data_IF_383166950708
#
_entry.id   IF_383166950708
#
_cell.length_a   1.000
_cell.length_b   1.000
_cell.length_c   1.000
_cell.angle_alpha   90.00
_cell.angle_beta   90.00
_cell.angle_gamma   90.00
#
_symmetry.space_group_name_H-M   'P 1'
#
loop_
_entity.id
_entity.type
_entity.pdbx_description
1 polymer ?
#
# COMPACT_ATOMS: atom_id res chain seq x y z
N UNK A 1 19.89 -52.16 0.34
CA UNK A 1 21.18 -51.99 -0.69
C UNK A 1 20.69 -51.79 -2.07
N UNK A 2 20.36 -50.16 -2.06
CA UNK A 2 19.85 -49.68 -3.24
C UNK A 2 19.96 -47.88 -3.47
N UNK A 3 21.35 -47.43 -3.41
CA UNK A 3 20.80 -46.09 -3.21
C UNK A 3 20.53 -45.51 -4.63
N UNK A 4 19.40 -44.91 -4.59
CA UNK A 4 18.69 -43.82 -5.47
C UNK A 4 19.23 -42.21 -5.26
N UNK A 5 19.95 -41.95 -6.13
CA UNK A 5 20.81 -40.74 -6.80
C UNK A 5 19.42 -39.49 -7.04
N UNK A 6 19.11 -38.61 -6.30
CA UNK A 6 18.08 -37.44 -7.06
C UNK A 6 19.33 -36.10 -7.64
N UNK A 7 19.23 -36.14 -8.74
CA UNK A 7 19.82 -34.79 -8.98
C UNK A 7 18.91 -33.73 -9.25
N UNK A 8 19.53 -32.67 -8.54
CA UNK A 8 19.61 -31.43 -8.28
C UNK A 8 19.88 -30.55 -9.38
N UNK A 9 18.58 -30.06 -9.99
CA UNK A 9 19.41 -29.04 -11.10
C UNK A 9 19.56 -27.15 -10.60
N UNK A 10 20.35 -26.95 -10.02
CA UNK A 10 20.21 -25.89 -9.69
C UNK A 10 20.66 -24.58 -10.96
N UNK A 11 19.82 -24.34 -11.43
CA UNK A 11 20.08 -23.23 -12.46
C UNK A 11 20.18 -21.83 -11.85
N UNK A 12 21.33 -21.56 -11.75
CA UNK A 12 22.02 -20.30 -11.26
C UNK A 12 22.19 -19.44 -12.52
N UNK A 13 21.83 -18.24 -12.47
CA UNK A 13 21.46 -17.13 -12.97
C UNK A 13 22.08 -15.74 -12.90
N UNK A 14 23.98 -16.13 -13.65
CA UNK A 14 24.34 -15.02 -12.74
C UNK A 14 24.38 -13.55 -13.51
N UNK A 15 23.99 -12.48 -13.31
CA UNK A 15 23.68 -11.46 -13.96
C UNK A 15 24.81 -10.56 -13.37
N UNK A 16 25.98 -10.42 -14.21
CA UNK A 16 27.27 -9.80 -14.28
C UNK A 16 26.93 -8.51 -14.83
N UNK A 17 27.17 -7.84 -13.16
CA UNK A 17 27.47 -6.22 -13.84
C UNK A 17 28.73 -6.12 -14.27
N UNK A 18 28.86 -5.48 -15.51
CA UNK A 18 29.90 -4.89 -16.18
C UNK A 18 29.96 -3.41 -15.86
N UNK A 19 31.06 -3.05 -15.00
CA UNK A 19 32.01 -2.12 -14.52
C UNK A 19 33.07 -1.90 -15.73
N UNK A 20 32.76 -1.12 -16.58
CA UNK A 20 33.66 -0.63 -17.73
C UNK A 20 34.33 0.49 -18.42
N UNK A 21 34.95 1.12 -17.67
CA UNK A 21 35.78 2.59 -17.90
C UNK A 21 37.04 2.26 -18.51
N UNK A 22 36.50 2.37 -20.40
CA UNK A 22 37.84 2.52 -21.19
C UNK A 22 37.29 3.09 -22.35
N UNK A 23 38.41 4.19 -22.50
CA UNK A 23 38.47 4.98 -23.34
C UNK A 23 39.02 4.68 -24.78
N UNK A 24 38.21 4.78 -25.89
CA UNK A 24 39.37 4.52 -27.19
C UNK A 24 38.06 4.40 -28.28
N UNK A 25 38.69 5.53 -28.66
CA UNK A 25 37.99 5.85 -30.17
C UNK A 25 37.66 4.37 -31.37
N UNK A 26 36.16 4.43 -32.24
CA UNK A 26 36.30 3.84 -33.22
C UNK A 26 34.45 3.00 -33.21
N UNK A 27 33.87 4.10 -33.90
CA UNK A 27 32.55 3.88 -34.76
C UNK A 27 32.58 2.63 -35.52
N UNK A 28 31.64 1.41 -34.51
CA UNK A 28 31.19 0.42 -35.74
C UNK A 28 29.69 0.52 -34.68
N UNK A 29 28.34 0.88 -35.70
CA UNK A 29 27.62 0.53 -34.82
C UNK A 29 26.75 -0.55 -34.49
N UNK A 30 26.77 -0.45 -33.06
CA UNK A 30 26.11 -1.81 -32.13
C UNK A 30 24.64 -2.25 -33.12
N UNK A 31 24.71 -3.24 -33.43
CA UNK A 31 23.12 -3.90 -33.51
C UNK A 31 22.45 -3.67 -32.79
N UNK A 32 21.15 -3.65 -32.74
CA UNK A 32 20.05 -3.67 -32.30
C UNK A 32 20.34 -5.17 -31.51
N UNK A 33 20.38 -5.16 -30.51
CA UNK A 33 20.24 -6.27 -29.58
C UNK A 33 18.98 -6.13 -28.97
N UNK A 34 17.81 -7.68 -29.26
CA UNK A 34 16.73 -7.35 -28.00
C UNK A 34 16.87 -7.13 -27.01
N UNK A 35 16.33 -5.74 -26.64
CA UNK A 35 16.07 -4.70 -25.61
C UNK A 35 14.81 -6.08 -24.44
N UNK A 36 15.70 -6.23 -23.54
CA UNK A 36 14.46 -7.54 -22.91
C UNK A 36 13.49 -6.63 -22.27
N UNK A 37 12.61 -7.43 -22.58
CA UNK A 37 11.05 -6.98 -22.23
C UNK A 37 10.40 -7.64 -21.24
N UNK A 38 9.13 -6.25 -20.73
CA UNK A 38 8.41 -6.77 -19.58
C UNK A 38 8.98 -5.64 -18.67
N UNK A 39 7.88 -5.41 -18.05
CA UNK A 39 7.45 -4.70 -16.88
C UNK A 39 6.48 -4.27 -16.74
N UNK A 40 6.22 -3.30 -15.24
CA UNK A 40 4.91 -3.33 -14.92
C UNK A 40 4.49 -1.85 -15.44
N UNK A 41 3.46 -1.42 -15.61
CA UNK A 41 2.93 -0.42 -16.38
C UNK A 41 1.93 0.20 -15.59
N UNK A 42 1.30 1.22 -15.52
CA UNK A 42 0.53 1.83 -14.55
C UNK A 42 -0.66 2.32 -15.86
N UNK A 43 -1.96 2.01 -15.15
CA UNK A 43 -3.39 2.57 -16.01
C UNK A 43 -4.44 2.86 -14.67
N UNK A 44 -4.92 4.13 -15.28
CA UNK A 44 -5.92 4.79 -14.63
C UNK A 44 -7.47 4.18 -14.17
N UNK A 45 -7.28 3.92 -13.44
CA UNK A 45 -8.94 3.37 -13.06
C UNK A 45 -9.89 4.69 -12.66
N UNK A 46 -11.24 4.89 -13.02
CA UNK A 46 -11.78 6.13 -13.03
C UNK A 46 -13.08 4.85 -11.69
N UNK A 47 -12.55 6.40 -10.56
CA UNK A 47 -13.25 5.90 -9.53
C UNK A 47 -15.04 5.60 -9.49
N UNK A 48 -15.62 5.01 -8.85
CA UNK A 48 -17.13 5.08 -9.20
C UNK A 48 -17.90 5.98 -7.99
N UNK A 49 -16.99 6.35 -7.01
CA UNK A 49 -17.68 7.08 -6.19
C UNK A 49 -18.50 9.04 -7.21
N UNK A 50 -19.81 8.98 -6.37
CA UNK A 50 -20.42 10.27 -7.05
C UNK A 50 -19.59 11.43 -5.96
N UNK A 51 -20.37 12.61 -6.48
CA UNK A 51 -19.89 13.70 -6.20
C UNK A 51 -20.47 13.89 -4.02
N UNK A 52 -19.22 14.32 -3.48
CA UNK A 52 -20.05 14.12 -2.05
C UNK A 52 -19.98 12.87 -0.99
N UNK A 53 -19.19 12.17 -2.39
CA UNK A 53 -18.80 10.47 -1.85
C UNK A 53 -17.24 10.96 -1.49
N UNK A 54 -16.73 10.56 0.54
CA UNK A 54 -15.99 10.41 1.08
C UNK A 54 -15.35 8.63 0.51
N UNK A 55 -14.02 8.53 0.36
CA UNK A 55 -13.91 7.25 0.52
C UNK A 55 -13.09 7.10 1.34
N UNK A 56 -13.32 5.88 2.60
CA UNK A 56 -12.95 5.44 3.74
C UNK A 56 -11.61 4.63 3.87
N UNK A 57 -11.66 3.67 2.97
CA UNK A 57 -11.10 2.77 2.49
C UNK A 57 -10.80 1.79 1.65
N UNK A 58 -9.63 1.46 0.71
CA UNK A 58 -9.80 0.24 0.37
C UNK A 58 -9.27 -1.36 0.44
N UNK A 59 -10.54 -2.38 0.10
CA UNK A 59 -10.04 -3.47 0.75
C UNK A 59 -9.67 -4.91 -0.44
N UNK A 60 -9.78 -6.14 -0.35
CA UNK A 60 -9.46 -6.72 -1.33
C UNK A 60 -10.85 -8.10 -1.26
N UNK A 61 -11.83 -8.07 -2.47
CA UNK A 61 -12.54 -9.21 -2.20
C UNK A 61 -12.11 -10.93 -2.18
N UNK A 62 -13.15 -11.79 -2.09
CA UNK A 62 -12.49 -13.00 -1.80
C UNK A 62 -11.81 -13.63 -3.09
N UNK A 63 -12.53 -13.27 -4.33
CA UNK A 63 -11.97 -13.67 -5.51
C UNK A 63 -10.82 -12.45 -6.27
N UNK A 64 -10.18 -11.86 -5.31
CA UNK A 64 -9.12 -10.77 -5.30
C UNK A 64 -9.75 -9.16 -6.19
N UNK A 65 -10.47 -8.71 -6.30
CA UNK A 65 -10.96 -7.87 -6.98
C UNK A 65 -10.80 -6.57 -5.71
N UNK A 66 -10.43 -5.29 -5.95
CA UNK A 66 -10.81 -4.46 -5.65
C UNK A 66 -11.87 -4.11 -5.56
N UNK A 67 -12.18 -3.71 -3.54
CA UNK A 67 -13.58 -3.02 -3.09
C UNK A 67 -12.84 -1.39 -2.42
N UNK A 68 -13.82 -1.12 -3.01
CA UNK A 68 -13.96 0.61 -2.23
C UNK A 68 -15.49 0.93 -1.28
N UNK A 69 -15.20 1.21 -0.37
CA UNK A 69 -15.62 1.86 0.96
C UNK A 69 -15.83 3.53 0.89
N UNK A 70 -16.80 3.60 0.95
CA UNK A 70 -17.53 5.06 0.86
C UNK A 70 -18.65 6.14 1.66
N UNK A 71 -18.35 7.04 2.10
CA UNK A 71 -19.26 7.76 2.97
C UNK A 71 -20.18 8.87 2.28
N UNK A 72 -21.46 8.98 1.87
CA UNK A 72 -22.00 10.07 1.68
C UNK A 72 -22.03 11.30 2.90
N UNK A 73 -22.33 12.64 2.51
CA UNK A 73 -22.49 13.55 2.97
C UNK A 73 -24.00 13.37 3.97
N UNK A 74 -24.82 12.58 4.04
CA UNK A 74 -25.91 12.65 4.41
C UNK A 74 -25.48 10.58 5.57
N UNK A 75 -24.33 10.74 5.45
CA UNK A 75 -23.99 9.84 6.29
C UNK A 75 -24.42 8.03 5.65
N UNK A 76 -25.03 8.15 4.47
CA UNK A 76 -24.89 6.87 3.59
C UNK A 76 -23.80 6.20 3.18
N UNK A 77 -23.58 4.79 3.45
CA UNK A 77 -22.15 3.68 3.50
C UNK A 77 -21.95 3.01 2.25
N UNK A 78 -21.71 3.21 1.31
CA UNK A 78 -21.81 2.37 0.16
C UNK A 78 -20.08 1.18 -0.20
N UNK A 79 -20.76 0.03 -0.82
CA UNK A 79 -19.50 -0.48 -1.00
C UNK A 79 -19.65 -0.63 -2.67
N UNK A 80 -18.29 -0.46 -3.24
CA UNK A 80 -18.24 -0.96 -4.68
C UNK A 80 -17.27 -1.76 -4.70
N UNK A 81 -17.33 -3.00 -5.65
CA UNK A 81 -16.87 -4.06 -5.97
C UNK A 81 -16.01 -3.82 -7.55
N UNK A 82 -15.39 -3.61 -7.91
CA UNK A 82 -14.58 -3.88 -9.85
C UNK A 82 -15.07 -5.22 -10.11
N UNK A 83 -15.95 -5.42 -10.50
CA UNK A 83 -15.83 -7.03 -11.15
C UNK A 83 -16.52 -6.79 -12.49
N UNK A 84 -15.78 -7.60 -13.56
CA UNK A 84 -16.49 -8.01 -15.13
C UNK A 84 -15.86 -6.44 -15.48
N UNK A 85 -14.58 -5.51 -15.05
CA UNK A 85 -14.26 -4.32 -16.14
C UNK A 85 -15.74 -3.47 -15.54
N UNK A 86 -16.29 -3.25 -14.28
CA UNK A 86 -17.26 -2.69 -13.95
C UNK A 86 -17.26 -2.38 -12.73
N UNK A 87 -17.76 -1.55 -12.25
CA UNK A 87 -18.39 -1.14 -10.39
C UNK A 87 -19.82 -1.74 -10.15
N UNK A 88 -20.10 -2.27 -9.34
CA UNK A 88 -21.27 -2.80 -8.70
C UNK A 88 -20.84 -2.33 -7.51
N UNK A 89 -22.34 -1.29 -7.25
CA UNK A 89 -22.79 -0.18 -5.92
C UNK A 89 -23.42 -1.08 -5.39
N UNK A 90 -22.98 -1.17 -3.74
CA UNK A 90 -24.07 -1.95 -2.74
C UNK A 90 -24.27 -0.64 -1.54
N UNK A 91 -25.63 -0.46 -0.83
CA UNK A 91 -25.58 0.48 0.28
C UNK A 91 -25.42 -0.56 1.34
N UNK A 92 -24.92 -0.42 2.16
CA UNK A 92 -24.22 -0.75 3.17
C UNK A 92 -25.47 -0.36 4.76
N UNK A 93 -26.68 -0.52 4.44
CA UNK A 93 -27.47 0.16 5.47
C UNK A 93 -27.88 -0.27 6.69
N UNK A 94 -27.03 -1.50 7.08
CA UNK A 94 -27.31 -2.00 8.43
C UNK A 94 -26.10 -0.66 9.05
N UNK A 95 -25.00 -0.04 8.08
CA UNK A 95 -24.01 0.99 9.35
C UNK A 95 -24.83 2.52 9.52
N UNK A 96 -25.28 2.62 7.96
CA UNK A 96 -26.76 3.94 8.13
C UNK A 96 -27.63 4.06 9.79
N UNK A 97 -28.55 2.84 9.97
CA UNK A 97 -28.98 2.13 10.37
C UNK A 97 -28.92 2.45 12.42
N UNK A 98 -27.71 2.33 12.09
CA UNK A 98 -26.66 2.36 13.70
C UNK A 98 -26.34 3.96 14.14
N UNK A 99 -25.69 4.17 13.29
CA UNK A 99 -24.98 5.27 13.30
C UNK A 99 -25.64 6.64 12.76
N UNK A 100 -26.33 6.78 11.70
CA UNK A 100 -26.96 8.13 10.88
C UNK A 100 -27.49 9.05 11.36
N UNK A 101 -27.67 8.62 13.12
CA UNK A 101 -28.28 9.82 13.96
C UNK A 101 -27.31 10.02 15.01
N UNK A 102 -26.33 9.31 14.86
CA UNK A 102 -25.09 9.73 16.12
C UNK A 102 -23.86 10.45 14.78
N UNK A 103 -23.21 11.43 15.78
CA UNK A 103 -22.08 11.94 15.06
C UNK A 103 -20.39 10.97 15.34
N UNK A 104 -20.57 9.90 14.66
CA UNK A 104 -19.81 8.58 14.37
C UNK A 104 -19.25 9.20 12.91
N UNK A 105 -17.68 9.61 12.85
CA UNK A 105 -16.96 9.59 12.47
C UNK A 105 -16.04 8.28 11.78
N UNK A 106 -17.06 7.38 10.66
CA UNK A 106 -16.53 6.13 10.25
C UNK A 106 -14.77 6.19 9.44
N UNK A 107 -13.92 5.34 9.98
CA UNK A 107 -12.63 5.17 9.72
C UNK A 107 -12.25 4.04 8.92
N UNK A 108 -13.02 2.69 9.14
CA UNK A 108 -12.11 1.84 8.05
C UNK A 108 -13.55 0.72 8.18
N UNK A 109 -13.66 -0.23 7.19
CA UNK A 109 -14.71 -0.71 7.19
C UNK A 109 -13.49 -2.40 6.18
N UNK A 110 -13.98 -3.95 7.02
CA UNK A 110 -13.46 -4.84 7.23
C UNK A 110 -14.53 -5.93 6.96
N UNK A 111 -13.89 -7.01 5.69
CA UNK A 111 -14.90 -8.08 5.85
C UNK A 111 -14.02 -9.47 6.20
N UNK A 112 -15.06 -10.22 7.07
CA UNK A 112 -14.65 -11.61 7.27
C UNK A 112 -14.19 -12.37 6.51
N UNK A 113 -14.06 -13.35 5.87
CA UNK A 113 -13.65 -14.83 5.03
C UNK A 113 -15.07 -15.07 4.87
N UNK A 114 -15.99 -14.87 6.18
CA UNK A 114 -17.30 -15.73 5.82
C UNK A 114 -18.51 -14.50 5.45
N UNK A 115 -17.99 -13.50 5.09
CA UNK A 115 -18.79 -12.55 4.55
C UNK A 115 -19.24 -11.76 5.81
N UNK A 116 -19.00 -11.57 7.06
CA UNK A 116 -19.44 -10.28 8.29
C UNK A 116 -18.51 -9.12 7.95
N UNK A 117 -19.48 -8.40 8.30
CA UNK A 117 -18.93 -6.72 7.88
C UNK A 117 -18.16 -6.27 9.51
N UNK A 118 -17.29 -5.41 9.58
CA UNK A 118 -16.68 -4.66 10.78
C UNK A 118 -16.54 -3.44 10.26
N UNK A 119 -17.03 -2.57 10.85
CA UNK A 119 -17.34 -1.12 10.72
C UNK A 119 -15.86 -0.07 11.98
N UNK A 120 -15.03 0.70 12.30
CA UNK A 120 -14.09 1.20 12.93
C UNK A 120 -14.88 2.95 13.03
N UNK A 121 -14.96 2.70 13.76
CA UNK A 121 -14.99 4.76 14.14
C UNK A 121 -14.83 5.64 14.98
N UNK A 122 -15.12 6.67 15.23
CA UNK A 122 -14.63 7.57 16.46
C UNK A 122 -16.06 8.75 16.64
N UNK A 123 -16.55 8.86 17.77
CA UNK A 123 -17.68 9.98 18.43
C UNK A 123 -16.83 10.95 18.54
N UNK A 124 -17.33 12.43 18.78
CA UNK A 124 -16.94 13.50 18.79
C UNK A 124 -15.99 13.45 20.28
N UNK A 125 -16.02 12.95 21.34
CA UNK A 125 -15.31 12.90 22.55
C UNK A 125 -13.76 11.91 21.90
N UNK A 126 -14.13 11.19 20.81
CA UNK A 126 -12.39 10.68 20.05
C UNK A 126 -12.86 9.16 21.24
N UNK A 127 -14.18 8.94 21.39
CA UNK A 127 -13.86 7.39 21.74
C UNK A 127 -14.51 6.56 20.71
N UNK A 128 -13.38 5.78 20.62
CA UNK A 128 -13.53 4.64 19.74
C UNK A 128 -14.70 3.55 19.55
N UNK A 129 -15.40 3.36 18.35
CA UNK A 129 -16.67 2.55 18.50
C UNK A 129 -16.42 1.13 17.25
N UNK A 130 -16.59 0.25 17.77
CA UNK A 130 -16.88 -1.15 16.44
C UNK A 130 -18.48 -1.84 16.70
N UNK A 131 -18.56 -1.91 15.56
CA UNK A 131 -19.17 -2.60 15.34
C UNK A 131 -19.49 -3.75 14.19
N UNK A 132 -20.63 -4.90 13.98
CA UNK A 132 -20.59 -5.44 13.42
C UNK A 132 -21.27 -6.19 12.77
N UNK A 133 -21.67 -6.55 11.24
CA UNK A 133 -23.09 -7.38 10.70
C UNK A 133 -23.11 -8.24 10.67
N UNK A 134 -23.34 -9.62 10.41
CA UNK A 134 -23.47 -10.66 10.15
C UNK A 134 -23.57 -11.41 9.16
N UNK A 135 -24.92 -10.70 9.02
CA UNK A 135 -25.95 -10.75 7.73
C UNK A 135 -26.33 -9.28 7.01
N UNK A 136 -25.17 -8.73 6.89
CA UNK A 136 -25.57 -7.51 5.97
C UNK A 136 -26.59 -6.63 5.98
N UNK A 137 -27.94 -6.83 7.13
CA UNK A 137 -29.08 -6.10 7.40
C UNK A 137 -28.96 -5.80 8.53
N UNK A 138 -28.49 -6.51 9.72
CA UNK A 138 -28.18 -5.85 11.15
C UNK A 138 -27.05 -5.21 11.38
N UNK A 139 -27.03 -4.42 12.40
CA UNK A 139 -25.90 -4.16 12.84
C UNK A 139 -25.31 -3.95 14.47
N UNK A 140 -24.89 -4.71 15.09
CA UNK A 140 -24.67 -4.70 16.24
C UNK A 140 -22.94 -3.93 17.16
N UNK A 141 -23.80 -2.92 17.95
CA UNK A 141 -21.87 -2.30 18.69
C UNK A 141 -21.30 -3.40 19.69
N UNK A 142 -20.07 -3.50 19.38
CA UNK A 142 -19.54 -4.46 20.27
C UNK A 142 -18.59 -3.72 21.26
N UNK A 143 -19.31 -4.45 22.66
CA UNK A 143 -18.75 -3.75 23.52
C UNK A 143 -17.03 -4.41 23.90
N UNK A 144 -16.09 -4.02 23.44
CA UNK A 144 -15.05 -4.36 23.31
C UNK A 144 -13.78 -3.42 24.77
N UNK A 145 -13.71 -4.73 25.89
CA UNK A 145 -13.17 -3.75 26.97
C UNK A 145 -12.33 -2.96 27.00
N UNK A 146 -11.08 -3.27 25.94
CA UNK A 146 -10.04 -2.70 25.65
C UNK A 146 -10.11 -0.99 24.73
N UNK A 147 -11.26 -0.90 24.18
CA UNK A 147 -11.32 0.07 23.70
C UNK A 147 -11.88 1.40 25.01
N UNK A 148 -12.60 0.36 26.39
CA UNK A 148 -12.95 1.39 26.85
C UNK A 148 -12.01 2.09 27.97
N UNK A 149 -10.51 1.05 27.99
CA UNK A 149 -9.39 1.50 28.98
C UNK A 149 -9.34 3.28 28.60
N UNK A 150 -8.91 4.25 29.17
CA UNK A 150 -8.26 5.27 29.40
C UNK A 150 -6.69 5.12 30.03
N UNK A 151 -6.27 5.86 28.98
CA UNK A 151 -4.54 6.57 29.44
C UNK A 151 -4.37 8.03 29.55
N UNK A 152 -3.42 8.37 30.18
CA UNK A 152 -3.06 9.87 30.23
C UNK A 152 -3.59 10.57 28.88
N UNK A 153 -3.88 9.77 27.81
CA UNK A 153 -3.91 10.78 26.16
C UNK A 153 -5.39 10.27 25.83
N UNK A 154 -5.81 9.62 26.72
CA UNK A 154 -7.72 9.70 26.19
C UNK A 154 -8.20 7.96 26.38
N UNK A 155 -8.98 7.81 25.37
CA UNK A 155 -9.36 7.08 24.73
C UNK A 155 -7.88 6.17 23.82
N UNK A 156 -8.00 4.61 23.24
CA UNK A 156 -7.72 4.53 22.28
C UNK A 156 -7.62 5.21 21.12
N UNK A 157 -6.91 5.24 20.75
CA UNK A 157 -6.86 5.91 19.10
C UNK A 157 -6.47 5.01 18.02
N UNK A 158 -7.78 4.06 17.55
CA UNK A 158 -7.56 3.22 16.43
C UNK A 158 -7.78 3.92 15.30
N UNK A 159 -6.76 3.83 14.53
CA UNK A 159 -6.19 4.47 13.32
C UNK A 159 -5.77 2.99 12.05
N UNK A 160 -6.27 1.68 12.53
CA UNK A 160 -6.06 0.71 12.12
C UNK A 160 -6.91 -0.61 12.47
N UNK A 161 -7.79 -1.56 11.57
CA UNK A 161 -8.45 -2.50 11.99
C UNK A 161 -7.89 -3.33 10.77
N UNK A 162 -7.59 -4.93 11.33
CA UNK A 162 -7.69 -5.75 10.52
C UNK A 162 -8.29 -7.44 11.25
N UNK A 163 -8.58 -8.20 10.34
CA UNK A 163 -9.63 -9.63 10.62
C UNK A 163 -8.55 -10.08 10.11
N UNK A 164 -7.80 -11.62 10.95
CA UNK A 164 -6.90 -12.18 10.68
C UNK A 164 -7.45 -13.61 10.08
N UNK A 165 -6.69 -14.74 9.94
CA UNK A 165 -7.56 -15.97 9.42
C UNK A 165 -8.44 -16.95 10.31
N UNK A 166 -8.06 -16.41 11.46
CA UNK A 166 -9.24 -17.08 12.55
C UNK A 166 -10.45 -15.97 13.21
N UNK A 167 -10.39 -15.08 12.39
CA UNK A 167 -11.26 -13.92 12.88
C UNK A 167 -11.19 -12.70 13.65
N UNK A 168 -10.08 -13.30 14.22
CA UNK A 168 -9.64 -12.27 15.47
C UNK A 168 -9.21 -10.54 14.77
N UNK A 169 -9.79 -9.68 15.89
CA UNK A 169 -9.61 -8.16 15.78
C UNK A 169 -8.32 -7.66 15.93
N UNK A 170 -7.72 -7.31 15.03
CA UNK A 170 -6.29 -6.34 15.40
C UNK A 170 -6.90 -5.04 15.12
N UNK A 171 -6.26 -4.40 16.43
CA UNK A 171 -6.76 -3.03 16.81
C UNK A 171 -5.37 -1.81 17.04
N UNK A 172 -5.10 -1.89 16.26
CA UNK A 172 -4.01 -0.51 16.38
C UNK A 172 -3.90 0.87 17.36
N UNK A 173 -3.44 1.13 18.46
CA UNK A 173 -3.74 1.56 19.13
C UNK A 173 -2.52 2.77 19.28
N UNK A 174 -2.39 3.88 18.34
CA UNK A 174 -1.38 5.08 18.07
C UNK A 174 -0.92 5.69 19.38
N UNK A 175 -1.88 5.68 20.09
CA UNK A 175 -1.41 6.76 21.39
C UNK A 175 -0.40 5.99 22.57
N UNK A 176 -0.82 4.79 22.79
CA UNK A 176 -0.13 3.60 23.12
C UNK A 176 0.92 3.17 22.70
N UNK A 177 1.13 3.11 20.96
CA UNK A 177 2.13 3.01 20.19
C UNK A 177 1.76 0.74 20.55
N UNK A 178 0.88 0.40 20.47
CA UNK A 178 -0.06 -1.29 20.40
C UNK A 178 -0.79 -1.61 19.78
N UNK A 179 -0.57 -2.74 19.41
CA UNK A 179 -1.91 -3.38 18.77
C UNK A 179 -2.22 -4.43 19.62
N UNK A 180 -3.47 -4.48 20.10
CA UNK A 180 -4.55 -5.42 20.66
C UNK A 180 -5.27 -6.56 19.84
N UNK A 181 -5.15 -7.44 20.08
CA UNK A 181 -5.65 -8.59 19.38
C UNK A 181 -7.12 -9.26 20.28
N UNK A 182 -8.16 -9.13 20.02
CA UNK A 182 -9.26 -9.64 20.27
C UNK A 182 -9.88 -10.34 19.79
N UNK A 183 -10.13 -11.43 20.68
CA UNK A 183 -11.39 -12.78 20.48
C UNK A 183 -12.64 -11.98 19.90
N UNK A 184 -13.42 -12.48 18.39
CA UNK A 184 -14.19 -12.21 18.34
C UNK A 184 -15.55 -12.60 18.62
N UNK A 185 -15.56 -13.37 20.23
CA UNK A 185 -16.54 -14.34 20.41
C UNK A 185 -16.98 -13.43 21.86
N UNK A 186 -15.92 -13.30 22.66
CA UNK A 186 -15.57 -13.17 23.95
C UNK A 186 -15.30 -11.59 24.06
N UNK A 187 -14.67 -10.82 22.85
CA UNK A 187 -14.41 -9.57 22.94
C UNK A 187 -13.28 -8.99 23.91
N UNK A 188 -12.72 -10.08 24.16
CA UNK A 188 -11.45 -10.06 25.41
C UNK A 188 -10.30 -9.88 24.61
N UNK A 189 -9.09 -9.61 25.41
CA UNK A 189 -8.18 -9.12 24.31
C UNK A 189 -7.41 -10.57 24.85
N UNK A 190 -6.94 -10.90 24.00
CA UNK A 190 -6.17 -12.34 23.08
C UNK A 190 -4.25 -11.94 23.73
N UNK A 191 -3.83 -11.15 23.15
CA UNK A 191 -2.89 -10.33 23.27
C UNK A 191 -2.22 -8.67 22.88
N UNK A 192 -1.47 -8.35 23.51
CA UNK A 192 -0.66 -6.80 22.72
C UNK A 192 0.40 -7.14 22.32
N UNK A 193 0.87 -6.33 21.51
CA UNK A 193 2.02 -6.17 20.66
C UNK A 193 2.28 -4.96 20.74
N UNK A 194 3.08 -4.50 21.20
CA UNK A 194 3.93 -3.06 20.37
C UNK A 194 4.11 -2.86 19.29
N UNK A 195 3.78 -2.14 18.81
CA UNK A 195 4.32 -0.98 17.67
C UNK A 195 4.77 -0.48 17.22
N UNK A 196 5.84 0.11 16.19
CA UNK A 196 6.19 1.80 16.13
C UNK A 196 5.40 2.98 16.10
N UNK A 197 5.99 3.93 16.80
CA UNK A 197 5.00 5.24 16.90
C UNK A 197 4.69 5.42 15.40
N UNK A 198 3.68 5.92 15.28
CA UNK A 198 3.14 6.54 14.42
C UNK A 198 3.15 8.07 14.44
N UNK A 199 3.81 8.69 13.19
CA UNK A 199 4.09 10.26 13.36
C UNK A 199 2.67 11.43 12.83
N UNK A 200 1.60 9.83 11.80
CA UNK A 200 0.39 10.54 12.01
C UNK A 200 -0.56 9.29 11.35
N UNK A 201 -1.89 10.15 11.83
CA UNK A 201 -2.99 9.28 11.02
C UNK A 201 -3.00 8.41 10.23
N UNK A 202 -2.30 9.24 8.93
CA UNK A 202 -2.35 8.10 7.56
C UNK A 202 -1.36 7.05 7.44
N UNK A 203 -0.44 7.04 8.55
CA UNK A 203 0.47 5.76 8.34
C UNK A 203 -0.38 4.31 9.29
N UNK A 204 0.22 3.38 9.06
CA UNK A 204 -0.35 1.97 9.28
C UNK A 204 0.80 1.04 10.15
N UNK A 205 0.38 0.58 10.79
CA UNK A 205 1.45 -0.46 11.15
C UNK A 205 0.93 -2.07 11.21
N UNK A 206 -0.53 -1.80 10.95
CA UNK A 206 -0.87 -3.46 10.65
C UNK A 206 -1.25 -3.71 9.22
N UNK A 207 -0.90 -5.07 8.74
CA UNK A 207 -1.17 -5.11 7.46
C UNK A 207 -1.73 -6.85 7.34
N UNK A 208 -2.82 -7.20 6.91
CA UNK A 208 -3.20 -8.53 6.34
C UNK A 208 -2.48 -9.27 5.54
N UNK A 209 -2.39 -10.65 5.70
CA UNK A 209 -2.52 -11.57 4.19
C UNK A 209 -3.77 -12.39 3.88
N UNK A 210 -3.26 -12.93 2.64
CA UNK A 210 -3.98 -13.38 2.15
C UNK A 210 -4.71 -15.23 3.01
N UNK A 211 -3.63 -15.49 3.28
CA UNK A 211 -3.29 -16.91 4.33
C UNK A 211 -3.91 -16.36 5.85
N UNK A 212 -3.99 -15.10 6.24
CA UNK A 212 -4.42 -15.04 7.47
C UNK A 212 -3.61 -14.45 8.14
N UNK A 213 -1.89 -14.65 8.29
CA UNK A 213 -1.09 -13.85 8.83
C UNK A 213 -0.85 -12.10 9.22
N UNK A 214 -0.40 -12.05 10.18
CA UNK A 214 -0.44 -10.53 9.90
C UNK A 214 0.75 -9.63 10.13
N UNK A 215 1.33 -8.64 9.48
CA UNK A 215 2.55 -7.91 9.93
C UNK A 215 2.18 -7.01 10.44
N UNK A 216 2.96 -6.47 11.54
CA UNK A 216 3.27 -5.16 12.39
C UNK A 216 4.24 -4.87 12.42
N UNK A 217 3.93 -3.46 12.53
CA UNK A 217 5.52 -3.12 12.77
C UNK A 217 5.79 -2.90 14.15
N UNK A 218 6.92 -3.11 14.20
CA UNK A 218 7.46 -3.13 15.35
C UNK A 218 8.23 -2.59 15.54
N UNK A 219 9.10 -1.73 14.88
CA UNK A 219 10.05 -0.70 14.26
C UNK A 219 10.02 -0.40 13.45
N UNK A 220 10.45 1.12 12.94
CA UNK A 220 11.02 2.03 11.87
C UNK A 220 11.49 0.65 10.81
N UNK A 221 10.37 0.23 9.98
CA UNK A 221 10.80 -0.14 8.57
C UNK A 221 10.96 -1.94 8.54
N UNK A 222 10.71 -2.34 10.51
CA UNK A 222 10.67 -3.25 10.53
C UNK A 222 9.41 -4.22 11.04
N UNK A 223 8.87 -5.04 10.21
CA UNK A 223 7.87 -5.71 10.00
C UNK A 223 7.92 -7.22 10.98
N UNK A 224 7.40 -7.43 12.37
CA UNK A 224 6.73 -8.99 12.44
C UNK A 224 5.95 -9.59 12.16
N UNK A 225 6.03 -10.50 11.54
CA UNK A 225 4.60 -11.50 10.91
C UNK A 225 4.45 -11.88 12.05
N UNK A 226 2.89 -12.37 12.43
CA UNK A 226 2.16 -13.32 13.41
C UNK A 226 1.47 -14.16 12.82
N UNK A 227 1.57 -15.41 12.83
CA UNK A 227 0.37 -16.28 12.29
C UNK A 227 -0.85 -16.14 13.08
N UNK A 228 -1.99 -16.97 12.79
CA UNK A 228 -2.94 -17.44 13.31
C UNK A 228 -2.82 -17.77 14.60
N UNK A 229 -1.90 -18.48 15.05
CA UNK A 229 -1.41 -18.71 16.71
C UNK A 229 -1.32 -17.76 17.59
N UNK A 230 -1.09 -16.28 16.53
CA UNK A 230 -0.35 -15.16 17.33
C UNK A 230 1.47 -15.56 17.58
N UNK A 231 1.86 -16.65 16.86
CA UNK A 231 3.05 -16.64 17.10
C UNK A 231 4.32 -16.28 15.67
N UNK A 232 5.23 -15.19 15.89
CA UNK A 232 6.08 -15.07 15.46
C UNK A 232 6.33 -16.16 14.18
N UNK A 233 6.08 -15.84 12.91
CA UNK A 233 6.79 -16.49 11.44
C UNK A 233 8.16 -16.15 11.13
N UNK A 234 8.43 -14.44 11.80
CA UNK A 234 9.68 -13.78 10.78
C UNK A 234 9.37 -12.99 10.48
N UNK A 235 10.50 -11.89 9.81
CA UNK A 235 10.10 -10.62 10.43
C UNK A 235 10.69 -10.53 8.51
N UNK A 236 9.96 -8.61 8.55
CA UNK A 236 10.50 -8.16 6.98
C UNK A 236 11.04 -6.84 6.95
N UNK A 237 11.84 -6.53 6.57
CA UNK A 237 13.19 -5.17 6.67
C UNK A 237 12.39 -4.48 4.94
N UNK A 238 11.49 -3.41 5.77
CA UNK A 238 11.23 -2.09 4.22
C UNK A 238 11.89 -1.05 4.44
N UNK A 239 12.46 -0.72 3.63
CA UNK A 239 12.76 0.77 3.24
C UNK A 239 12.16 2.03 2.71
N UNK A 240 11.69 2.40 3.31
CA UNK A 240 10.41 3.97 3.29
C UNK A 240 10.89 5.00 3.95
N UNK A 241 10.57 6.46 3.43
CA UNK A 241 10.91 7.87 4.23
C UNK A 241 9.51 8.10 5.00
N UNK A 242 7.94 8.13 3.94
CA UNK A 242 6.92 8.57 4.02
C UNK A 242 5.93 8.07 3.92
N UNK A 243 5.61 6.78 3.37
CA UNK A 243 4.81 5.68 3.21
C UNK A 243 4.79 4.09 3.07
N UNK A 244 4.27 3.80 3.29
CA UNK A 244 4.31 1.89 3.31
C UNK A 244 2.95 0.90 3.10
N UNK A 245 2.68 0.58 2.65
CA UNK A 245 1.53 -0.14 2.40
C UNK A 245 1.77 -1.48 1.76
N UNK A 246 1.47 -2.69 2.76
CA UNK A 246 1.43 -4.07 2.21
C UNK A 246 0.25 -4.68 1.68
N UNK A 247 0.79 -6.15 0.99
CA UNK A 247 -0.29 -6.93 1.00
C UNK A 247 0.80 -8.39 0.65
N UNK A 248 0.03 -9.52 0.68
CA UNK A 248 0.72 -10.80 0.15
C UNK A 248 -0.81 -11.95 0.31
N UNK A 249 -0.06 -12.65 -0.64
CA UNK A 249 -0.84 -13.82 -1.15
C UNK A 249 -0.32 -15.18 -0.16
N UNK A 250 0.35 -14.73 1.21
CA UNK A 250 0.44 -16.12 2.31
C UNK A 250 1.82 -16.41 2.25
N UNK A 251 2.37 -16.47 1.49
CA UNK A 251 3.95 -16.90 1.40
C UNK A 251 5.09 -15.61 1.14
N UNK A 252 4.64 -14.40 -0.13
CA UNK A 252 5.56 -13.71 -0.55
C UNK A 252 4.94 -12.07 0.24
N UNK A 253 5.76 -11.14 0.84
CA UNK A 253 4.90 -9.64 0.97
C UNK A 253 5.22 -8.77 0.10
N UNK A 254 4.39 -7.88 -0.28
CA UNK A 254 4.55 -6.93 -1.59
C UNK A 254 4.25 -5.72 -0.79
N UNK A 255 5.27 -5.12 -1.19
CA UNK A 255 5.37 -3.50 -0.31
C UNK A 255 5.42 -2.48 -1.23
N UNK A 256 4.46 -2.11 -1.15
CA UNK A 256 4.57 -0.25 -2.16
C UNK A 256 5.16 0.77 -1.21
N UNK A 257 6.10 1.26 -1.62
CA UNK A 257 6.61 2.82 -1.10
C UNK A 257 6.68 3.83 -2.24
N UNK A 258 7.15 4.97 -1.78
CA UNK A 258 7.38 6.04 -3.00
C UNK A 258 8.85 5.68 -3.69
N UNK A 259 9.65 4.95 -2.80
CA UNK A 259 10.48 4.12 -4.20
C UNK A 259 10.35 2.93 -5.21
N UNK A 260 8.97 2.27 -4.70
CA UNK A 260 8.13 0.84 -5.78
C UNK A 260 7.61 0.22 -5.50
N UNK A 261 7.75 -0.90 -5.83
CA UNK A 261 6.96 -1.89 -5.42
C UNK A 261 8.13 -3.43 -5.19
N UNK A 262 8.23 -3.69 -4.07
CA UNK A 262 9.07 -4.90 -3.84
C UNK A 262 8.30 -6.04 -3.00
N UNK A 263 8.87 -7.04 -3.33
CA UNK A 263 8.79 -8.71 -2.58
C UNK A 263 9.54 -9.34 -2.38
N UNK A 264 8.87 -9.57 -0.56
CA UNK A 264 10.37 -10.33 0.20
C UNK A 264 8.92 -11.61 0.57
N UNK A 265 9.53 -12.63 1.14
CA UNK A 265 9.42 -13.77 1.98
C UNK A 265 10.17 -13.32 3.64
N UNK A 266 9.30 -13.47 4.73
CA UNK A 266 9.67 -13.14 5.71
C UNK A 266 11.08 -14.55 6.23
N UNK A 267 11.95 -13.55 6.69
CA UNK A 267 13.02 -13.73 7.21
C UNK A 267 14.20 -13.63 5.97
N UNK A 268 13.89 -13.40 5.17
CA UNK A 268 15.30 -12.89 3.99
C UNK A 268 15.61 -11.64 4.57
N UNK A 269 16.84 -11.78 3.96
CA UNK A 269 17.48 -10.30 4.48
C UNK A 269 17.36 -9.41 3.10
N UNK A 270 17.01 -9.74 2.06
CA UNK A 270 16.88 -8.55 0.57
C UNK A 270 15.70 -8.86 -0.03
N UNK A 271 14.80 -7.52 -0.31
CA UNK A 271 13.75 -7.77 -0.85
C UNK A 271 14.39 -7.83 -2.54
N UNK A 272 13.04 -8.26 -3.86
CA UNK A 272 13.05 -7.87 -4.94
C UNK A 272 12.69 -6.88 -5.29
N UNK A 273 13.16 -5.99 -5.89
CA UNK A 273 12.54 -4.85 -6.94
C UNK A 273 11.59 -4.88 -7.98
N UNK A 274 10.23 -5.30 -8.15
CA UNK A 274 9.29 -5.78 -9.28
C UNK A 274 8.84 -4.64 -9.86
N UNK A 275 8.97 -2.93 -9.32
CA UNK A 275 8.56 -2.03 -9.97
C UNK A 275 9.60 -0.97 -9.05
N UNK A 276 9.79 0.06 -10.35
CA UNK A 276 10.31 1.12 -9.91
C UNK A 276 9.78 2.41 -9.42
N UNK A 277 9.48 3.07 -8.24
CA UNK A 277 8.87 3.81 -8.32
C UNK A 277 8.57 5.17 -8.51
N UNK A 278 10.43 5.11 -9.65
CA UNK A 278 10.59 6.66 -9.52
C UNK A 278 9.91 7.40 -11.01
N UNK A 279 9.33 6.52 -11.56
CA UNK A 279 8.14 7.14 -13.04
C UNK A 279 7.20 6.81 -12.95
N UNK A 280 6.30 6.23 -11.67
CA UNK A 280 4.87 6.53 -11.44
C UNK A 280 4.21 7.59 -10.54
N UNK A 281 3.02 7.22 -10.06
CA UNK A 281 2.22 7.60 -8.85
C UNK A 281 2.72 7.83 -7.65
N UNK A 282 3.39 6.66 -7.17
CA UNK A 282 4.51 5.76 -5.94
C UNK A 282 5.12 6.59 -5.78
N UNK A 283 5.88 7.48 -6.81
CA UNK A 283 7.25 8.19 -6.47
C UNK A 283 6.70 9.87 -6.18
N UNK A 284 5.62 9.98 -6.14
CA UNK A 284 5.16 11.39 -5.74
C UNK A 284 5.30 12.07 -4.39
N UNK A 285 5.72 12.72 -3.39
CA UNK A 285 5.27 13.09 -2.11
C UNK A 285 4.20 14.08 -1.60
N UNK A 286 3.05 14.17 -3.05
CA UNK A 286 2.05 14.74 -2.85
C UNK A 286 0.68 13.60 -2.92
N UNK A 287 1.16 12.28 -3.11
CA UNK A 287 0.14 11.36 -3.55
C UNK A 287 0.62 10.50 -2.06
N UNK A 288 -0.18 10.23 -1.30
CA UNK A 288 0.03 9.02 -0.08
C UNK A 288 -1.29 8.01 -0.68
N UNK A 289 -0.33 6.76 -0.31
CA UNK A 289 -0.79 5.57 -0.18
C UNK A 289 -1.98 5.19 0.43
N UNK A 290 -3.19 5.13 0.10
CA UNK A 290 -4.27 4.37 1.39
C UNK A 290 -4.95 3.44 1.15
N UNK A 291 -4.51 2.29 0.12
CA UNK A 291 -4.98 1.44 0.06
C UNK A 291 -3.85 0.34 -0.96
N UNK A 292 -3.55 -0.93 -0.74
CA UNK A 292 -2.75 -1.65 -1.53
C UNK A 292 -3.26 -2.70 -2.05
N UNK A 293 -3.25 -3.56 -2.74
CA UNK A 293 -4.01 -4.95 -3.00
C UNK A 293 -3.13 -5.66 -4.41
N UNK A 294 -2.88 -7.04 -3.93
CA UNK A 294 -2.68 -7.63 -5.17
C UNK A 294 -3.77 -8.34 -5.36
N UNK A 295 -4.17 -8.34 -7.25
CA UNK A 295 -5.40 -8.51 -7.64
C UNK A 295 -5.15 -10.08 -8.17
N UNK A 296 -5.94 -10.77 -9.27
CA UNK A 296 -5.86 -11.91 -9.87
C UNK A 296 -4.83 -12.46 -10.47
N UNK A 297 -4.33 -11.64 -11.35
CA UNK A 297 -3.20 -11.90 -12.46
C UNK A 297 -1.56 -11.45 -12.13
N UNK A 298 -1.20 -11.35 -11.21
CA UNK A 298 -0.10 -10.63 -10.42
C UNK A 298 0.11 -9.16 -10.99
N UNK A 299 -1.01 -8.78 -11.28
CA UNK A 299 -1.66 -7.23 -11.43
C UNK A 299 -1.48 -6.71 -9.54
N UNK A 300 -1.63 -5.23 -9.66
CA UNK A 300 -1.72 -4.46 -8.21
C UNK A 300 -2.52 -3.31 -8.47
N UNK A 301 -3.59 -2.69 -7.17
CA UNK A 301 -4.26 -1.67 -7.13
C UNK A 301 -3.97 -1.20 -5.79
N UNK A 302 -3.68 0.71 -6.08
CA UNK A 302 -3.61 1.31 -5.06
C UNK A 302 -4.07 2.51 -5.72
N UNK A 303 -4.84 2.79 -4.11
CA UNK A 303 -5.68 4.01 -3.87
C UNK A 303 -4.67 4.95 -3.55
N UNK A 304 -4.43 6.01 -3.98
CA UNK A 304 -3.46 7.42 -3.71
C UNK A 304 -4.72 8.38 -3.02
N UNK A 305 -4.26 9.17 -2.03
CA UNK A 305 -4.98 10.27 -1.60
C UNK A 305 -3.91 11.48 -1.44
N UNK A 306 -4.13 12.79 -2.25
CA UNK A 306 -3.63 14.00 -2.36
C UNK A 306 -3.46 14.34 -1.02
N UNK A 307 -2.52 14.69 -0.55
CA UNK A 307 -2.05 15.47 1.02
C UNK A 307 -2.62 16.56 0.91
N UNK A 308 -2.75 17.63 -0.03
CA UNK A 308 -3.87 18.83 -0.22
C UNK A 308 -4.90 18.79 -0.69
N UNK A 309 -5.51 18.45 -1.03
CA UNK A 309 -6.73 18.55 -1.26
C UNK A 309 -7.65 17.30 -0.92
N UNK A 310 -7.30 15.97 -0.30
CA UNK A 310 -7.64 14.69 -0.08
C UNK A 310 -8.39 14.19 -1.67
N UNK A 311 -8.06 14.45 -2.71
CA UNK A 311 -8.66 14.08 -3.70
C UNK A 311 -8.40 12.79 -4.19
N UNK A 312 -9.08 11.61 -3.87
CA UNK A 312 -8.14 10.10 -4.24
C UNK A 312 -8.28 10.04 -6.08
N UNK A 313 -7.32 8.94 -6.24
CA UNK A 313 -6.90 8.56 -7.65
C UNK A 313 -6.56 7.15 -7.56
N UNK A 314 -7.21 5.49 -8.47
CA UNK A 314 -6.94 4.52 -8.33
C UNK A 314 -6.23 4.46 -9.50
N UNK A 315 -5.17 3.32 -9.36
CA UNK A 315 -4.28 2.72 -10.28
C UNK A 315 -3.98 1.34 -10.06
N UNK A 316 -4.12 0.66 -11.52
CA UNK A 316 -4.00 -0.33 -11.56
C UNK A 316 -2.41 -0.81 -11.93
N UNK A 317 -1.83 -1.56 -11.69
CA UNK A 317 -0.31 -1.78 -12.02
C UNK A 317 -1.11 -3.14 -12.84
N UNK A 318 -0.07 -3.18 -14.10
CA UNK A 318 -0.25 -4.49 -14.66
C UNK A 318 0.66 -4.49 -15.58
N UNK A 319 0.96 -6.00 -15.80
CA UNK A 319 2.45 -6.41 -16.07
C UNK A 319 2.22 -6.86 -17.87
N UNK A 320 2.92 -5.98 -18.41
CA UNK A 320 3.27 -5.58 -20.05
C UNK A 320 4.45 -6.52 -20.43
N UNK A 321 4.08 -7.91 -20.98
CA UNK A 321 5.16 -8.66 -21.35
C UNK A 321 6.16 -8.07 -23.22
N UNK A 322 5.20 -7.33 -23.37
CA UNK A 322 5.59 -6.13 -24.52
C UNK A 322 6.47 -5.15 -24.54
N UNK A 323 6.52 -4.45 -23.11
CA UNK A 323 6.99 -3.13 -22.76
C UNK A 323 8.27 -3.34 -23.03
N UNK A 324 9.23 -2.30 -23.32
CA UNK A 324 11.02 -2.73 -22.89
C UNK A 324 11.06 -2.78 -21.21
N UNK A 325 11.74 -3.27 -21.19
CA UNK A 325 12.03 -3.76 -19.37
C UNK A 325 13.07 -2.23 -18.51
N UNK A 326 13.58 -1.65 -19.54
CA UNK A 326 14.12 -0.19 -19.42
C UNK A 326 13.64 0.62 -20.31
N UNK A 327 13.18 1.55 -19.92
CA UNK A 327 13.41 3.07 -20.93
C UNK A 327 14.48 2.84 -22.29
N UNK A 328 14.46 2.67 -23.68
CA UNK A 328 15.17 2.89 -24.49
C UNK A 328 15.90 4.25 -24.46
N UNK A 329 15.28 5.67 -24.06
CA UNK A 329 15.72 6.61 -23.80
C UNK A 329 15.66 7.55 -23.01
N UNK A 330 16.87 8.35 -22.81
CA UNK A 330 17.00 8.69 -21.41
C UNK A 330 16.89 10.64 -21.46
N UNK A 331 15.57 11.61 -20.91
CA UNK A 331 15.79 12.49 -20.96
C UNK A 331 16.10 13.57 -19.37
N UNK A 332 17.47 13.75 -19.57
CA UNK A 332 17.56 14.68 -18.16
C UNK A 332 17.05 15.83 -18.57
N UNK A 333 16.10 16.25 -17.33
CA UNK A 333 15.86 17.36 -16.81
C UNK A 333 16.32 18.29 -15.38
N UNK A 334 16.68 19.46 -15.61
CA UNK A 334 17.60 20.04 -14.85
C UNK A 334 16.72 21.62 -13.83
N UNK A 335 16.66 21.14 -12.97
CA UNK A 335 15.59 22.25 -12.11
C UNK A 335 16.62 22.87 -10.88
N UNK A 336 16.36 24.23 -10.56
CA UNK A 336 16.38 25.07 -9.71
C UNK A 336 16.80 24.56 -8.03
N UNK A 337 16.01 23.74 -7.78
CA UNK A 337 15.12 23.08 -6.85
C UNK A 337 14.24 21.93 -6.86
N UNK A 338 14.38 20.93 -6.23
CA UNK A 338 12.85 20.45 -6.03
C UNK A 338 11.70 21.20 -6.18
N UNK A 339 10.74 20.60 -7.20
CA UNK A 339 9.51 21.27 -7.44
C UNK A 339 8.58 20.14 -7.90
N UNK A 340 7.42 20.27 -6.78
CA UNK A 340 6.46 19.09 -7.00
C UNK A 340 5.84 19.77 -8.52
N UNK A 341 5.64 20.58 -8.66
CA UNK A 341 5.03 21.05 -10.24
C UNK A 341 5.39 20.00 -11.06
N UNK A 342 7.06 20.49 -11.05
CA UNK A 342 8.11 19.79 -12.28
C UNK A 342 7.90 18.60 -12.11
N UNK A 343 7.81 17.65 -10.84
CA UNK A 343 7.75 16.11 -10.59
C UNK A 343 6.47 15.84 -11.49
N UNK A 344 5.37 16.66 -10.81
CA UNK A 344 4.49 15.81 -11.54
C UNK A 344 4.02 15.66 -12.90
N UNK A 345 5.03 16.67 -13.84
CA UNK A 345 4.88 17.00 -15.62
C UNK A 345 5.64 15.88 -15.96
N UNK A 346 6.67 15.82 -15.01
CA UNK A 346 7.72 14.70 -15.29
C UNK A 346 7.18 13.26 -16.05
N UNK A 347 6.57 13.01 -14.15
CA UNK A 347 5.39 11.31 -14.48
C UNK A 347 4.24 11.78 -15.22
N UNK A 348 3.43 12.70 -15.34
CA UNK A 348 2.57 12.49 -17.19
C UNK A 348 3.17 12.42 -18.42
N UNK A 349 4.51 13.07 -18.50
CA UNK A 349 5.36 13.03 -19.51
C UNK A 349 5.90 11.30 -19.63
N UNK A 350 6.39 11.13 -18.57
CA UNK A 350 6.91 9.48 -18.68
C UNK A 350 5.73 8.27 -18.89
N UNK A 351 4.65 8.50 -18.44
CA UNK A 351 3.52 8.31 -18.23
C UNK A 351 2.90 7.90 -20.33
N UNK A 352 2.87 9.32 -21.03
CA UNK A 352 2.36 9.18 -22.57
C UNK A 352 3.76 8.78 -23.15
N UNK A 353 5.02 8.54 -22.41
CA UNK A 353 6.11 8.22 -23.42
C UNK A 353 7.13 7.31 -22.88
N UNK A 354 6.28 5.97 -22.36
CA UNK A 354 6.74 4.74 -21.21
C UNK A 354 8.09 4.40 -21.59
N UNK A 355 8.90 4.62 -23.28
CA UNK A 355 9.64 4.54 -23.67
C UNK A 355 10.97 5.35 -23.10
N UNK A 356 10.56 6.87 -22.58
CA UNK A 356 11.33 8.04 -21.82
C UNK A 356 11.68 7.90 -20.62
N UNK A 357 12.97 7.42 -20.24
CA UNK A 357 13.11 7.51 -18.48
C UNK A 357 13.47 9.18 -18.20
N UNK A 358 12.66 9.83 -17.37
CA UNK A 358 13.49 11.16 -16.95
C UNK A 358 13.93 10.69 -15.93
N UNK A 359 15.44 11.80 -15.91
CA UNK A 359 16.35 11.65 -14.73
C UNK A 359 16.16 13.44 -14.25
N UNK A 360 15.46 13.65 -13.46
CA UNK A 360 15.30 14.98 -12.94
C UNK A 360 16.51 15.41 -11.95
N UNK A 361 17.38 16.47 -11.88
CA UNK A 361 18.88 16.82 -11.31
C UNK A 361 18.01 18.09 -10.96
N UNK A 362 18.64 18.50 -9.58
CA UNK A 362 18.93 20.03 -9.00
C UNK A 362 20.29 20.11 -8.65
N UNK A 363 20.31 21.24 -8.40
CA UNK A 363 21.95 21.97 -8.15
C UNK A 363 21.98 21.58 -6.73
N UNK A 364 21.64 21.44 -5.74
CA UNK A 364 21.41 21.15 -4.21
C UNK A 364 21.81 22.30 -3.71
N UNK A 365 21.82 23.70 -4.60
CA UNK A 365 21.83 24.85 -3.19
C UNK A 365 20.49 25.45 -2.96
N UNK A 366 20.21 25.90 -2.02
CA UNK A 366 19.27 26.71 -1.41
C UNK A 366 19.54 27.75 -1.41
N UNK A 367 20.44 28.35 -1.74
CA UNK A 367 20.81 30.24 -1.47
C UNK A 367 21.62 29.89 -3.51
N UNK A 368 20.68 30.69 -3.82
CA UNK A 368 21.39 31.40 -4.81
C UNK A 368 22.06 30.79 -6.43
N UNK A 369 21.48 30.39 -7.40
CA UNK A 369 22.34 29.74 -8.36
C UNK A 369 23.04 30.76 -8.78
N UNK A 370 24.47 30.62 -9.06
CA UNK A 370 25.39 31.24 -9.99
C UNK A 370 25.56 30.95 -11.29
N UNK A 371 25.69 32.11 -12.88
CA UNK A 371 25.76 31.71 -13.87
C UNK A 371 26.82 30.89 -14.12
N UNK A 372 27.77 30.51 -12.97
CA UNK A 372 28.65 29.60 -13.67
C UNK A 372 27.80 28.06 -13.10
N UNK A 373 27.10 27.94 -12.16
CA UNK A 373 26.36 26.88 -12.09
C UNK A 373 25.69 25.89 -13.25
N UNK A 374 25.05 27.38 -13.78
CA UNK A 374 23.89 26.93 -15.22
C UNK A 374 25.08 26.49 -15.89
N UNK A 375 26.35 26.99 -16.29
CA UNK A 375 27.20 26.62 -17.07
C UNK A 375 27.42 24.95 -17.01
N UNK A 376 27.77 24.80 -15.48
CA UNK A 376 27.98 23.42 -15.78
C UNK A 376 27.18 22.36 -15.67
N UNK A 377 25.92 23.31 -15.93
CA UNK A 377 24.69 21.82 -16.03
C UNK A 377 24.52 21.81 -17.58
N UNK A 378 25.26 22.15 -18.58
CA UNK A 378 24.93 22.21 -19.68
C UNK A 378 26.61 21.48 -20.84
N UNK A 379 27.20 21.22 -19.68
CA UNK A 379 28.17 20.69 -20.32
C UNK A 379 28.14 19.00 -19.80
#
# INVERSE_FOLDING_TARGET
VRRSIALLFTAVITIGALSGCGRGEGGKEAGQGDSAKGRYVEEDMELPVQEGEEILNMAKAKEGNPVLYSQSEDGQVFRYEYRDSKWEKEALEWIYKLYGEQDIYLQEIAETKDGAQIVSGMDEEMAPHIARSTDGQTGEELEIPYLRQQSDYGYPAVTNLQIDGAGNYWINDMYQAKCAVIDPNSLETLQEFNTAMLLSSEQRTIFGASNGDTAVSTEDGLFTIYGQDLKEKGTLQADYQEQIRMCSDGEIWYILTEKGITRMAPGNETSEVIMDGSVGQMGSSMNLAAGFIRGQKDDFYALYRQAKSGTCSLVHYVYDAEAPAVPEHTLRVFGLSENTTVQDAIRGFQKSHPDVKVEFGTSGKEEGISMDDIRTLNT
#
